data_IF_254952312465
#
_entry.id   IF_254952312465
#
_cell.length_a   1.000
_cell.length_b   1.000
_cell.length_c   1.000
_cell.angle_alpha   90.00
_cell.angle_beta   90.00
_cell.angle_gamma   90.00
#
_symmetry.space_group_name_H-M   'P 1'
#
loop_
_entity.id
_entity.type
_entity.pdbx_description
1 polymer ?
#
# COMPACT_ATOMS: atom_id res chain seq x y z
N UNK A 1 -9.17 -0.29 5.81
CA UNK A 1 -9.07 -0.48 7.89
C UNK A 1 -10.25 0.11 7.68
N UNK A 2 -11.22 -0.68 8.39
CA UNK A 2 -12.49 -1.18 8.97
C UNK A 2 -12.89 0.11 10.25
N UNK A 3 -14.19 0.38 10.08
CA UNK A 3 -14.60 1.10 11.71
C UNK A 3 -14.26 0.62 12.96
N UNK A 4 -14.46 -0.85 13.07
CA UNK A 4 -14.33 -1.68 14.01
C UNK A 4 -12.87 -1.45 14.94
N UNK A 5 -11.90 -1.40 13.38
CA UNK A 5 -10.36 -1.51 13.86
C UNK A 5 -9.71 -0.21 14.38
N UNK A 6 -10.50 0.71 13.89
CA UNK A 6 -10.25 1.67 14.35
C UNK A 6 -10.71 2.10 15.53
N UNK A 7 -12.02 2.44 15.63
CA UNK A 7 -12.53 2.03 17.36
C UNK A 7 -11.86 1.28 18.53
N UNK A 8 -11.06 0.05 18.10
CA UNK A 8 -10.06 -0.69 18.94
C UNK A 8 -8.73 -0.08 19.16
N UNK A 9 -8.66 0.07 18.17
CA UNK A 9 -6.57 0.66 18.25
C UNK A 9 -6.93 2.10 19.04
N UNK A 10 -8.24 2.73 18.94
CA UNK A 10 -7.84 4.40 19.70
C UNK A 10 -8.89 3.64 21.04
N UNK A 11 -9.31 3.00 21.56
CA UNK A 11 -9.56 2.09 22.84
C UNK A 11 -8.24 1.84 23.53
N UNK A 12 -7.73 0.76 22.94
CA UNK A 12 -6.31 0.35 23.68
C UNK A 12 -5.31 1.90 23.45
N UNK A 13 -5.93 3.18 23.06
CA UNK A 13 -4.80 4.21 23.65
C UNK A 13 -5.43 5.30 24.52
N UNK A 14 -6.58 4.34 24.97
CA UNK A 14 -6.94 5.41 25.42
C UNK A 14 -7.72 6.70 25.03
N UNK A 15 -8.38 6.83 23.81
CA UNK A 15 -8.64 8.09 22.82
C UNK A 15 -9.95 7.96 22.72
N UNK A 16 -10.95 6.90 23.16
CA UNK A 16 -12.06 6.51 23.62
C UNK A 16 -12.60 6.62 24.86
N UNK A 17 -13.95 6.06 24.93
CA UNK A 17 -14.62 5.52 26.18
C UNK A 17 -15.04 3.71 26.62
N UNK A 18 -14.44 3.34 25.56
CA UNK A 18 -14.45 1.93 25.19
C UNK A 18 -13.58 1.26 26.00
N UNK A 19 -13.95 0.15 26.22
CA UNK A 19 -13.11 -0.92 27.13
C UNK A 19 -12.77 -2.01 26.09
N UNK A 20 -11.54 -2.41 25.47
CA UNK A 20 -11.30 -3.33 24.82
C UNK A 20 -11.04 -4.83 25.25
N UNK A 21 -11.69 -5.84 25.03
CA UNK A 21 -11.74 -6.26 25.67
C UNK A 21 -11.95 -7.82 24.66
N UNK A 22 -10.34 -8.50 24.42
CA UNK A 22 -10.54 -10.12 23.59
C UNK A 22 -10.30 -11.11 24.25
N UNK A 23 -11.62 -12.29 23.78
CA UNK A 23 -11.23 -13.46 24.78
C UNK A 23 -11.01 -14.15 23.48
N UNK A 24 -9.48 -14.73 23.70
CA UNK A 24 -9.30 -16.36 22.72
C UNK A 24 -10.15 -17.65 23.11
N UNK A 25 -9.98 -17.87 22.47
CA UNK A 25 -10.60 -19.29 22.07
C UNK A 25 -10.31 -20.38 23.20
N UNK A 26 -9.19 -20.39 23.56
CA UNK A 26 -8.30 -21.25 24.42
C UNK A 26 -8.67 -20.83 26.17
N UNK A 27 -9.20 -19.43 26.41
CA UNK A 27 -9.68 -19.06 27.97
C UNK A 27 -11.30 -19.21 27.63
N UNK A 28 -12.28 -19.90 26.39
CA UNK A 28 -13.52 -20.16 27.04
C UNK A 28 -13.49 -21.88 27.19
N UNK A 29 -14.58 -22.20 28.44
CA UNK A 29 -14.38 -23.55 28.74
C UNK A 29 -14.74 -24.55 27.79
N UNK A 30 -14.32 -25.89 27.27
CA UNK A 30 -15.03 -26.69 26.54
C UNK A 30 -14.24 -26.63 25.26
N UNK A 31 -13.16 -25.56 24.74
CA UNK A 31 -12.75 -25.46 23.76
C UNK A 31 -11.25 -25.69 23.48
N UNK A 32 -10.94 -26.90 23.39
CA UNK A 32 -9.82 -27.71 22.71
C UNK A 32 -9.26 -28.11 21.40
N UNK A 33 -8.23 -28.33 21.52
CA UNK A 33 -7.28 -28.48 20.17
C UNK A 33 -7.99 -29.27 19.50
N UNK A 34 -8.76 -30.33 19.75
CA UNK A 34 -9.54 -31.35 19.49
C UNK A 34 -10.99 -30.24 18.41
N UNK A 35 -11.63 -29.54 18.95
CA UNK A 35 -12.12 -28.13 19.28
C UNK A 35 -11.99 -27.01 18.00
N UNK A 36 -10.74 -26.81 18.30
CA UNK A 36 -10.41 -26.42 17.11
C UNK A 36 -9.80 -26.41 15.87
N UNK A 37 -9.23 -27.94 15.71
CA UNK A 37 -8.85 -28.76 14.19
C UNK A 37 -10.31 -29.08 13.73
N UNK A 38 -11.68 -29.17 14.16
CA UNK A 38 -12.81 -29.35 14.00
C UNK A 38 -13.18 -28.01 13.39
N UNK A 39 -13.04 -26.82 14.23
CA UNK A 39 -13.77 -25.63 13.83
C UNK A 39 -12.60 -25.42 12.33
N UNK A 40 -11.62 -25.35 12.33
CA UNK A 40 -10.60 -25.09 11.33
C UNK A 40 -11.14 -25.92 9.89
N UNK A 41 -11.77 -27.34 10.28
CA UNK A 41 -11.98 -27.93 9.48
C UNK A 41 -13.16 -27.51 8.73
N UNK A 42 -14.07 -27.19 9.45
CA UNK A 42 -15.83 -26.78 9.36
C UNK A 42 -15.89 -25.13 8.58
N UNK A 43 -14.73 -24.80 8.45
CA UNK A 43 -14.46 -23.05 8.11
C UNK A 43 -13.31 -22.95 7.18
N UNK A 44 -12.22 -22.25 7.79
CA UNK A 44 -10.68 -21.87 7.32
C UNK A 44 -10.06 -21.63 8.68
N UNK A 45 -8.63 -22.07 8.71
CA UNK A 45 -7.90 -21.04 9.41
C UNK A 45 -7.58 -20.11 8.94
N UNK A 46 -8.11 -19.17 8.38
CA UNK A 46 -8.01 -17.45 8.06
C UNK A 46 -9.37 -17.02 8.93
N UNK A 47 -10.98 -17.62 8.36
CA UNK A 47 -11.90 -17.01 9.10
C UNK A 47 -11.28 -18.06 11.23
N UNK A 48 -10.82 -18.77 11.57
CA UNK A 48 -10.51 -18.97 12.97
C UNK A 48 -9.41 -18.22 13.16
N UNK A 49 -8.77 -17.30 12.84
CA UNK A 49 -8.03 -16.33 13.12
C UNK A 49 -8.48 -15.13 13.67
N UNK A 50 -9.35 -14.60 13.03
CA UNK A 50 -10.13 -13.66 12.86
C UNK A 50 -11.33 -13.52 14.19
N UNK A 51 -11.86 -14.92 14.02
CA UNK A 51 -13.25 -15.16 14.57
C UNK A 51 -13.08 -15.51 16.35
N UNK A 52 -11.48 -16.16 16.25
CA UNK A 52 -11.45 -17.05 17.54
C UNK A 52 -10.18 -16.58 18.16
N UNK A 53 -8.80 -16.15 17.04
CA UNK A 53 -7.68 -15.80 17.97
C UNK A 53 -7.59 -14.53 18.08
N UNK A 54 -8.61 -13.76 17.79
CA UNK A 54 -8.77 -12.35 17.77
C UNK A 54 -8.35 -11.72 16.92
N UNK A 55 -7.68 -12.07 15.85
CA UNK A 55 -6.69 -11.57 14.97
C UNK A 55 -7.19 -10.34 13.91
N UNK A 56 -6.79 -9.25 13.25
CA UNK A 56 -6.96 -8.71 12.65
C UNK A 56 -6.29 -8.22 11.31
N UNK A 57 -6.95 -9.72 10.91
CA UNK A 57 -5.85 -10.17 9.27
C UNK A 57 -6.82 -8.49 7.94
N UNK A 58 -7.32 -7.90 8.68
CA UNK A 58 -7.86 -7.21 7.53
C UNK A 58 -9.08 -7.89 6.61
N UNK A 59 -9.38 -7.36 5.12
CA UNK A 59 -10.28 -8.24 4.62
C UNK A 59 -9.86 -9.40 3.65
N UNK A 60 -10.73 -10.48 4.29
CA UNK A 60 -10.22 -11.76 3.71
C UNK A 60 -9.65 -11.74 2.26
N UNK A 61 -10.48 -11.16 1.37
CA UNK A 61 -10.20 -10.96 -0.26
C UNK A 61 -9.66 -9.89 -0.84
N UNK A 62 -8.38 -10.04 0.48
CA UNK A 62 -7.06 -8.96 -0.33
C UNK A 62 -6.62 -9.65 -1.37
N UNK A 63 -5.74 -8.77 -2.18
CA UNK A 63 -5.28 -9.23 -3.71
C UNK A 63 -3.98 -9.83 -2.68
N UNK A 64 -2.94 -9.23 -1.81
CA UNK A 64 -1.67 -9.89 -1.32
C UNK A 64 -2.58 -10.08 -0.06
N UNK A 65 -2.08 -11.42 0.60
CA UNK A 65 -2.51 -12.59 2.04
C UNK A 65 -1.79 -11.48 3.00
N UNK A 66 -3.44 -11.11 4.08
CA UNK A 66 -2.67 -10.29 4.58
C UNK A 66 -1.26 -10.04 6.00
N UNK A 67 -1.18 -11.76 5.86
CA UNK A 67 0.17 -11.98 6.61
C UNK A 67 1.40 -11.70 6.00
N UNK A 68 1.56 -12.04 4.62
CA UNK A 68 2.47 -11.16 4.36
C UNK A 68 2.84 -9.61 4.62
N UNK A 69 1.76 -8.97 4.49
CA UNK A 69 1.60 -7.70 4.35
C UNK A 69 2.35 -7.15 5.51
N UNK A 70 1.80 -7.96 7.11
CA UNK A 70 2.54 -7.85 7.98
C UNK A 70 3.96 -8.17 8.37
N UNK A 71 4.40 -8.98 7.26
CA UNK A 71 5.95 -9.04 7.36
C UNK A 71 6.81 -8.10 6.25
N UNK A 72 5.66 -7.08 6.07
CA UNK A 72 6.76 -6.10 5.29
C UNK A 72 7.81 -5.19 6.20
N UNK A 73 8.53 -5.14 5.95
CA UNK A 73 9.72 -3.80 6.73
C UNK A 73 9.36 -2.53 5.92
N UNK A 74 8.88 -1.94 7.05
CA UNK A 74 8.88 -0.31 6.82
C UNK A 74 10.79 -0.13 5.84
N UNK A 75 10.80 0.64 5.07
CA UNK A 75 11.78 1.55 5.03
C UNK A 75 11.95 2.75 4.50
N UNK A 76 12.82 3.39 5.39
CA UNK A 76 12.78 4.98 5.27
C UNK A 76 13.71 4.89 3.91
N UNK A 77 12.65 6.26 2.88
CA UNK A 77 13.49 6.99 2.23
C UNK A 77 14.74 8.19 2.50
N UNK A 78 15.72 7.80 1.37
CA UNK A 78 17.05 8.80 1.81
C UNK A 78 16.58 10.16 1.16
N UNK A 79 15.82 10.23 0.69
CA UNK A 79 15.60 11.58 0.94
C UNK A 79 13.75 12.10 0.28
N UNK A 80 13.09 12.87 0.79
CA UNK A 80 12.17 13.25 0.99
C UNK A 80 11.70 14.54 0.33
N UNK A 81 10.79 14.66 -0.49
CA UNK A 81 9.95 16.60 -0.43
C UNK A 81 9.06 16.03 -1.28
N UNK A 82 7.71 17.37 -1.18
CA UNK A 82 6.69 17.51 -1.93
C UNK A 82 6.05 16.26 -2.66
N UNK A 83 6.22 14.90 -1.66
CA UNK A 83 5.04 14.11 -1.91
C UNK A 83 6.02 12.66 -2.77
N UNK A 84 7.55 13.27 -2.57
CA UNK A 84 8.30 12.22 -3.46
C UNK A 84 9.19 11.92 -2.69
N UNK A 85 9.64 10.16 -2.29
CA UNK A 85 10.19 9.75 -1.63
C UNK A 85 10.82 8.93 -2.92
N UNK A 86 12.50 9.10 -2.14
CA UNK A 86 13.64 8.63 -2.71
C UNK A 86 13.99 7.78 -2.20
N UNK A 87 14.08 6.22 -2.62
CA UNK A 87 15.25 5.40 -1.78
C UNK A 87 16.21 5.34 -2.21
N UNK A 88 16.80 4.66 -3.31
CA UNK A 88 17.77 5.29 -4.26
C UNK A 88 18.50 5.75 -5.32
N UNK A 89 19.10 6.40 -5.26
CA UNK A 89 19.75 8.02 -6.40
C UNK A 89 19.44 6.88 -7.67
N UNK A 90 19.55 7.53 -8.67
CA UNK A 90 19.63 6.93 -10.33
C UNK A 90 21.40 6.43 -10.32
N UNK A 91 21.36 5.47 -11.08
CA UNK A 91 22.99 4.96 -11.18
C UNK A 91 23.21 5.05 -12.54
N UNK A 92 24.43 5.29 -12.70
CA UNK A 92 24.84 5.36 -14.08
C UNK A 92 24.39 3.82 -15.39
N UNK A 93 23.69 3.98 -16.48
CA UNK A 93 23.39 2.50 -17.29
C UNK A 93 22.61 1.72 -16.54
N UNK A 94 21.78 2.18 -15.58
CA UNK A 94 20.19 1.31 -15.22
C UNK A 94 19.97 1.88 -15.58
N UNK A 95 18.41 1.36 -16.20
CA UNK A 95 17.51 1.26 -16.72
C UNK A 95 15.94 1.27 -15.65
N UNK A 96 15.35 2.17 -16.18
CA UNK A 96 14.44 2.60 -14.77
C UNK A 96 12.85 2.86 -15.73
N UNK A 97 11.67 1.98 -15.08
CA UNK A 97 10.68 2.52 -15.29
C UNK A 97 9.68 2.89 -14.32
N UNK A 98 8.83 4.30 -14.81
CA UNK A 98 7.47 4.93 -13.84
C UNK A 98 6.40 3.97 -14.34
N UNK A 99 5.78 3.41 -13.26
CA UNK A 99 4.25 3.57 -13.18
C UNK A 99 3.56 4.29 -12.92
N UNK A 100 2.34 4.83 -13.72
CA UNK A 100 1.75 6.11 -13.11
C UNK A 100 -0.11 5.92 -12.56
N UNK A 101 -0.22 6.21 -11.84
CA UNK A 101 -1.79 6.36 -11.79
C UNK A 101 -2.33 7.67 -11.41
N UNK A 102 -3.42 8.22 -12.75
CA UNK A 102 -3.25 9.92 -12.43
C UNK A 102 -4.87 9.87 -11.35
N UNK A 103 -5.16 10.90 -10.59
CA UNK A 103 -6.34 11.32 -9.92
C UNK A 103 -6.78 13.09 -10.40
N UNK A 104 -7.59 12.99 -9.88
CA UNK A 104 -8.58 14.28 -10.58
C UNK A 104 -7.78 15.98 -9.22
N UNK A 105 -7.14 15.14 -8.71
CA UNK A 105 -6.28 16.43 -7.74
C UNK A 105 -7.89 17.52 -6.93
N UNK A 106 -8.59 16.40 -6.33
CA UNK A 106 -9.24 17.37 -5.85
C UNK A 106 -9.69 16.88 -4.26
N UNK A 107 -8.56 15.86 -3.50
CA UNK A 107 -8.26 15.77 -2.17
C UNK A 107 -9.00 14.31 -2.01
N UNK A 108 -9.61 13.72 -2.67
CA UNK A 108 -10.05 12.30 -2.35
C UNK A 108 -8.85 11.39 -2.94
N UNK A 109 -8.78 10.97 -4.03
CA UNK A 109 -7.53 10.05 -4.44
C UNK A 109 -6.40 10.94 -5.09
N UNK A 110 -5.38 9.72 -4.32
CA UNK A 110 -4.14 10.06 -5.00
C UNK A 110 -3.93 9.71 -6.83
N UNK A 111 -2.84 11.20 -6.87
CA UNK A 111 -1.75 10.79 -8.15
C UNK A 111 -0.74 10.45 -7.97
N UNK A 112 -0.04 8.77 -8.05
CA UNK A 112 0.86 8.56 -7.68
C UNK A 112 1.67 8.01 -9.00
N UNK A 113 2.77 7.74 -8.56
CA UNK A 113 3.65 6.65 -9.95
C UNK A 113 4.87 5.84 -8.72
N UNK A 114 5.19 5.14 -9.19
CA UNK A 114 6.20 4.36 -8.63
C UNK A 114 7.34 3.69 -9.72
N UNK A 115 8.67 4.47 -9.25
CA UNK A 115 9.87 4.18 -10.14
C UNK A 115 10.46 2.76 -9.95
N UNK A 116 10.85 2.05 -10.42
CA UNK A 116 11.38 0.61 -10.98
C UNK A 116 12.86 0.75 -11.55
N UNK A 117 13.86 0.60 -10.43
CA UNK A 117 14.75 0.00 -11.82
C UNK A 117 14.64 -1.51 -12.03
N UNK A 118 14.53 -1.41 -13.07
CA UNK A 118 13.95 -3.05 -13.99
C UNK A 118 15.58 -2.90 -14.90
N UNK A 119 17.24 -2.83 -14.14
CA UNK A 119 18.19 -3.10 -14.71
C UNK A 119 18.33 -4.35 -14.64
N UNK A 120 17.65 -5.46 -13.31
CA UNK A 120 18.36 -6.62 -12.98
C UNK A 120 16.59 -7.40 -12.60
N UNK A 121 16.19 -8.36 -12.45
CA UNK A 121 15.46 -8.98 -11.58
C UNK A 121 16.08 -9.76 -10.19
N UNK A 122 15.58 -9.36 -9.28
CA UNK A 122 14.69 -8.96 -9.05
C UNK A 122 14.41 -7.35 -8.77
N UNK A 123 13.06 -6.81 -9.51
CA UNK A 123 12.97 -5.37 -9.91
C UNK A 123 13.28 -4.74 -8.69
N UNK A 124 13.52 -3.45 -7.98
CA UNK A 124 13.55 -2.21 -7.08
C UNK A 124 12.77 -1.64 -7.16
N UNK A 125 11.99 -1.15 -6.01
CA UNK A 125 11.25 0.13 -5.88
C UNK A 125 12.36 1.21 -6.02
N UNK A 126 12.82 2.40 -6.27
CA UNK A 126 13.89 3.10 -6.33
C UNK A 126 13.70 4.86 -5.98
N UNK A 127 11.84 5.23 -5.76
CA UNK A 127 11.44 6.07 -5.69
C UNK A 127 9.52 5.72 -6.00
N UNK A 128 9.12 6.78 -5.47
CA UNK A 128 7.58 7.30 -5.17
C UNK A 128 7.03 8.22 -5.04
N UNK A 129 6.11 8.46 -5.81
CA UNK A 129 5.29 9.63 -5.68
C UNK A 129 3.96 9.98 -5.22
N UNK A 130 3.54 10.16 -4.30
CA UNK A 130 2.10 10.38 -4.29
C UNK A 130 1.79 12.17 -3.63
N UNK A 131 0.50 12.63 -4.25
CA UNK A 131 -0.14 13.58 -4.02
C UNK A 131 -1.90 13.46 -4.28
N UNK A 132 -2.62 14.07 -3.17
CA UNK A 132 -3.89 14.27 -4.04
C UNK A 132 -4.35 15.66 -4.34
N UNK A 133 -3.59 16.96 -4.15
CA UNK A 133 -4.33 17.70 -4.32
C UNK A 133 -3.66 18.34 -6.07
N UNK A 134 -2.32 17.41 -6.56
CA UNK A 134 -2.03 18.04 -7.51
C UNK A 134 -2.72 17.94 -9.01
N UNK A 135 -3.26 18.84 -9.63
CA UNK A 135 -3.77 19.10 -10.73
C UNK A 135 -3.45 18.25 -12.15
N UNK A 136 -3.96 17.37 -12.56
CA UNK A 136 -3.77 16.45 -13.69
C UNK A 136 -2.79 17.18 -14.84
N UNK A 137 -3.07 18.64 -15.20
CA UNK A 137 -2.39 19.17 -16.17
C UNK A 137 -0.90 19.66 -15.40
N UNK A 138 -0.82 19.56 -14.25
CA UNK A 138 1.14 19.59 -13.84
C UNK A 138 1.53 18.49 -13.18
N UNK A 139 0.90 17.52 -12.97
CA UNK A 139 1.13 16.37 -12.85
C UNK A 139 2.33 15.91 -13.94
N UNK A 140 1.97 15.65 -15.17
CA UNK A 140 3.01 15.76 -16.09
C UNK A 140 4.77 16.18 -16.29
N UNK A 141 4.56 17.31 -15.39
CA UNK A 141 6.08 17.94 -15.22
C UNK A 141 6.73 17.22 -14.45
N UNK A 142 5.67 16.92 -13.35
CA UNK A 142 6.89 15.93 -12.05
C UNK A 142 7.12 14.68 -12.79
N UNK A 143 6.76 13.76 -13.32
CA UNK A 143 6.44 12.61 -14.10
C UNK A 143 7.51 13.16 -14.88
N UNK A 144 8.01 14.05 -16.32
CA UNK A 144 8.86 14.49 -16.82
C UNK A 144 10.29 14.49 -16.16
N UNK A 145 10.52 15.66 -15.05
CA UNK A 145 11.46 15.95 -14.36
C UNK A 145 11.84 15.10 -13.32
N UNK A 146 11.61 14.11 -13.29
CA UNK A 146 11.22 12.42 -12.70
C UNK A 146 12.45 11.63 -13.13
N UNK A 147 11.30 11.40 -13.95
CA UNK A 147 11.80 10.41 -15.59
C UNK A 147 12.95 10.75 -16.11
N UNK A 148 13.37 11.85 -16.57
CA UNK A 148 15.34 12.43 -16.89
C UNK A 148 15.96 12.37 -15.96
N UNK A 149 15.44 12.52 -14.27
CA UNK A 149 16.41 12.32 -13.37
C UNK A 149 17.05 10.75 -13.35
N UNK A 150 16.26 10.01 -13.56
CA UNK A 150 16.53 8.64 -13.77
C UNK A 150 16.24 7.70 -15.28
N UNK A 151 17.56 8.37 -15.73
CA UNK A 151 18.48 8.49 -17.18
C UNK A 151 17.16 7.84 -18.42
N UNK A 152 16.00 8.71 -18.20
CA UNK A 152 14.85 9.09 -19.01
C UNK A 152 14.05 7.61 -19.18
N UNK A 153 13.91 7.20 -18.01
CA UNK A 153 12.99 6.25 -17.95
C UNK A 153 11.62 5.78 -18.38
N UNK A 154 11.71 4.65 -19.03
CA UNK A 154 10.30 4.36 -19.70
C UNK A 154 9.17 4.68 -18.69
N UNK A 155 7.71 5.25 -19.94
CA UNK A 155 7.10 5.61 -18.64
C UNK A 155 5.89 4.80 -18.83
N UNK A 156 5.00 4.22 -17.92
CA UNK A 156 3.55 3.55 -18.27
C UNK A 156 2.68 4.36 -17.15
N UNK A 157 1.68 4.81 -18.11
CA UNK A 157 0.81 5.25 -18.16
C UNK A 157 -0.68 4.76 -17.83
N UNK A 158 -1.71 4.54 -16.91
CA UNK A 158 -2.78 4.15 -17.19
C UNK A 158 -3.78 5.89 -17.61
N UNK A 159 -4.24 5.15 -18.97
CA UNK A 159 -4.94 6.13 -19.82
C UNK A 159 -6.54 5.78 -19.47
N UNK A 160 -6.91 5.59 -18.23
CA UNK A 160 -8.32 5.63 -18.20
C UNK A 160 -8.61 7.20 -17.66
N UNK A 161 -10.28 7.69 -18.02
CA UNK A 161 -10.95 8.87 -17.38
C UNK A 161 -9.81 9.97 -17.43
N UNK A 162 -8.89 10.36 -16.56
CA UNK A 162 -8.03 11.57 -16.21
C UNK A 162 -6.77 11.34 -16.96
N UNK A 163 -6.02 10.21 -16.89
CA UNK A 163 -4.77 9.86 -17.31
C UNK A 163 -4.48 10.36 -18.46
N UNK A 164 -5.66 10.66 -19.37
CA UNK A 164 -5.50 10.88 -21.03
C UNK A 164 -4.74 12.37 -20.93
N UNK A 165 -5.45 13.09 -20.24
CA UNK A 165 -4.39 14.56 -19.98
C UNK A 165 -3.19 14.78 -19.74
N UNK A 166 -2.65 13.78 -18.38
CA UNK A 166 -1.32 13.31 -17.89
C UNK A 166 -0.77 12.90 -19.01
N UNK A 167 -1.40 12.09 -20.29
CA UNK A 167 -0.77 11.43 -21.53
C UNK A 167 -0.18 12.43 -22.35
N UNK A 168 -1.08 13.40 -22.82
CA UNK A 168 -1.27 14.11 -23.72
C UNK A 168 -0.15 15.48 -23.80
N UNK A 169 0.16 15.63 -22.28
CA UNK A 169 1.31 16.78 -21.77
C UNK A 169 2.26 16.24 -21.41
N UNK A 170 2.69 14.68 -21.73
CA UNK A 170 3.94 14.19 -21.11
C UNK A 170 4.65 14.29 -22.62
N UNK A 171 6.34 14.84 -22.45
CA UNK A 171 7.25 14.86 -23.42
C UNK A 171 8.59 14.66 -22.73
N UNK A 172 8.55 13.38 -23.10
CA UNK A 172 9.65 12.46 -22.65
C UNK A 172 11.00 12.51 -23.64
#
# INVERSE_FOLDING_TARGET
MNHFYRMWHDAERSKNEYIPTDVHWSEVPGRDEKWKATTIANTSEAQFKVEFECEFLGSVNTLINPAKLKNLVYENPIKRNAGLDIYEDPQENHEYLLTIDVARGIGNDYSAFIVFDITQFPYKIVAKYRNNEIKPMLFPNIINDVGKGYNNAWVLIEVNDIGAVSYTHLTL
#
